data_IF_268881678897
#
_entry.id   IF_268881678897
#
_cell.length_a   1.000
_cell.length_b   1.000
_cell.length_c   1.000
_cell.angle_alpha   90.00
_cell.angle_beta   90.00
_cell.angle_gamma   90.00
#
_symmetry.space_group_name_H-M   'P 1'
#
loop_
_entity.id
_entity.type
_entity.pdbx_description
1 polymer ?
#
# COMPACT_ATOMS: atom_id res chain seq x y z
N UNK A 1 -24.09 10.67 24.37
CA UNK A 1 -22.60 10.41 23.73
C UNK A 1 -21.72 10.53 24.25
N UNK A 2 -20.52 9.75 24.67
CA UNK A 2 -19.08 9.33 25.54
C UNK A 2 -18.20 9.98 24.49
N UNK A 3 -18.24 11.55 24.77
CA UNK A 3 -16.35 11.44 23.59
C UNK A 3 -15.44 11.10 24.63
N UNK A 4 -14.88 9.22 24.25
CA UNK A 4 -14.07 9.38 24.78
C UNK A 4 -13.00 10.49 24.53
N UNK A 5 -12.02 10.30 25.63
CA UNK A 5 -11.04 11.37 25.95
C UNK A 5 -10.17 11.36 24.73
N UNK A 6 -9.44 10.09 24.23
CA UNK A 6 -9.02 9.64 22.74
C UNK A 6 -9.38 10.19 21.58
N UNK A 7 -10.73 9.82 21.23
CA UNK A 7 -11.50 10.61 20.00
C UNK A 7 -10.49 11.83 19.88
N UNK A 8 -10.48 12.48 20.46
CA UNK A 8 -10.46 14.11 20.58
C UNK A 8 -8.45 14.28 20.14
N UNK A 9 -8.04 13.27 20.31
CA UNK A 9 -6.06 12.58 20.08
C UNK A 9 -6.46 12.05 18.25
N UNK A 10 -7.10 11.13 18.01
CA UNK A 10 -6.91 10.43 16.61
C UNK A 10 -7.73 11.58 15.71
N UNK A 11 -8.31 12.58 15.74
CA UNK A 11 -9.16 13.12 15.42
C UNK A 11 -8.99 14.65 15.63
N UNK A 12 -7.94 15.11 15.45
CA UNK A 12 -7.97 16.15 15.36
C UNK A 12 -8.28 17.56 14.47
N UNK A 13 -9.34 18.73 15.11
CA UNK A 13 -9.84 19.11 14.24
C UNK A 13 -9.40 20.54 13.76
N UNK A 14 -8.67 20.61 12.90
CA UNK A 14 -8.16 21.34 12.37
C UNK A 14 -8.04 21.82 10.90
N UNK A 15 -9.44 21.40 11.02
CA UNK A 15 -9.77 21.77 9.52
C UNK A 15 -10.45 23.42 9.02
N UNK A 16 -9.94 24.10 7.98
CA UNK A 16 -10.28 25.33 8.28
C UNK A 16 -11.19 25.12 6.44
N UNK A 17 -12.73 25.58 6.62
CA UNK A 17 -14.27 25.68 5.72
C UNK A 17 -13.31 26.54 4.26
N UNK A 18 -13.14 26.34 3.71
CA UNK A 18 -12.85 26.76 2.52
C UNK A 18 -14.17 27.56 2.06
N UNK A 19 -13.60 29.20 1.51
CA UNK A 19 -15.28 29.97 1.02
C UNK A 19 -15.50 29.64 -0.36
N UNK A 20 -15.21 28.27 -1.01
CA UNK A 20 -15.84 27.82 -2.43
C UNK A 20 -15.73 26.71 -1.94
N UNK A 21 -16.90 26.00 -2.65
CA UNK A 21 -16.99 24.65 -2.62
C UNK A 21 -16.09 23.65 -2.93
N UNK A 22 -15.69 22.57 -2.03
CA UNK A 22 -14.72 21.77 -2.60
C UNK A 22 -14.81 20.90 -3.82
N UNK A 23 -14.17 21.40 -5.02
CA UNK A 23 -13.86 20.50 -6.16
C UNK A 23 -13.45 19.30 -5.83
N UNK A 24 -13.60 18.07 -5.64
CA UNK A 24 -12.77 16.84 -5.55
C UNK A 24 -12.30 16.78 -6.50
N UNK A 25 -11.40 16.45 -7.00
CA UNK A 25 -10.44 15.44 -8.36
C UNK A 25 -10.51 14.24 -7.85
N UNK A 26 -11.06 13.48 -8.97
CA UNK A 26 -10.90 11.72 -8.80
C UNK A 26 -9.69 11.85 -7.94
N UNK A 27 -10.15 10.20 -6.93
CA UNK A 27 -8.69 10.11 -5.87
C UNK A 27 -7.71 9.86 -6.98
N UNK A 28 -5.91 10.69 -6.77
CA UNK A 28 -5.14 9.87 -7.11
C UNK A 28 -4.55 8.98 -5.97
N UNK A 29 -5.10 7.39 -6.23
CA UNK A 29 -4.87 6.13 -5.18
C UNK A 29 -3.21 5.74 -5.31
N UNK A 30 -2.22 7.11 -5.70
CA UNK A 30 -0.94 6.76 -5.34
C UNK A 30 -0.50 8.06 -4.24
N UNK A 31 -0.77 7.94 -2.94
CA UNK A 31 -0.34 8.19 -1.72
C UNK A 31 1.61 7.44 -1.85
N UNK A 32 2.61 8.18 -1.66
CA UNK A 32 3.88 7.52 -1.36
C UNK A 32 3.76 6.73 0.07
N UNK A 33 3.25 7.41 0.89
CA UNK A 33 2.81 7.01 1.87
C UNK A 33 2.61 5.01 2.76
N UNK A 34 3.65 4.52 3.38
CA UNK A 34 3.64 2.96 3.40
C UNK A 34 2.59 2.82 3.49
N UNK A 35 1.44 1.41 3.36
CA UNK A 35 0.14 1.28 3.94
C UNK A 35 0.57 0.15 4.55
N UNK A 36 1.11 0.67 5.61
CA UNK A 36 1.78 -0.42 6.43
C UNK A 36 1.32 0.23 8.39
N UNK A 37 1.14 0.18 9.19
CA UNK A 37 0.78 0.47 9.95
C UNK A 37 1.11 -0.70 11.42
N UNK A 38 1.95 0.35 12.32
CA UNK A 38 2.48 -0.53 13.34
C UNK A 38 1.60 -1.28 14.48
N UNK A 39 1.76 -2.11 14.72
CA UNK A 39 0.63 -2.97 15.75
C UNK A 39 1.09 -2.85 16.98
N UNK A 40 0.69 -3.50 18.01
CA UNK A 40 1.07 -3.09 19.58
C UNK A 40 2.55 -3.88 19.56
N UNK A 41 2.39 -4.82 19.28
CA UNK A 41 3.37 -5.63 18.83
C UNK A 41 4.89 -4.98 18.28
N UNK A 42 4.53 -4.61 16.78
CA UNK A 42 5.68 -3.72 16.63
C UNK A 42 5.84 -2.47 17.81
N UNK A 43 4.82 -1.67 18.18
CA UNK A 43 5.63 -0.36 19.11
C UNK A 43 6.22 -0.85 20.50
N UNK A 44 5.94 -1.80 20.58
CA UNK A 44 6.64 -2.69 21.82
C UNK A 44 8.09 -3.09 21.21
N UNK A 45 8.24 -3.33 20.25
CA UNK A 45 9.70 -3.74 19.84
C UNK A 45 10.38 -2.76 19.72
N UNK A 46 9.72 -1.48 18.80
CA UNK A 46 10.50 -0.05 18.54
C UNK A 46 10.40 0.09 19.87
N UNK A 47 10.08 0.43 20.81
CA UNK A 47 10.36 0.71 22.27
C UNK A 47 11.31 0.38 23.06
N UNK A 48 11.46 -0.87 22.99
CA UNK A 48 12.15 -1.36 23.86
C UNK A 48 13.31 -2.27 23.35
N UNK A 49 13.65 -2.46 21.82
CA UNK A 49 14.54 -3.15 21.62
C UNK A 49 15.13 -2.29 19.86
N UNK A 50 13.92 -1.38 19.32
CA UNK A 50 14.96 -0.92 18.18
C UNK A 50 15.68 0.18 18.90
N UNK A 51 15.53 0.72 19.32
CA UNK A 51 16.04 2.30 20.16
C UNK A 51 17.64 2.17 20.66
N UNK A 52 17.65 0.36 20.84
CA UNK A 52 18.92 0.38 21.58
C UNK A 52 19.88 0.14 20.37
N UNK A 53 19.03 -0.85 19.41
CA UNK A 53 20.35 -1.12 18.23
C UNK A 53 20.10 -0.16 17.36
N UNK A 54 19.14 0.82 17.46
CA UNK A 54 18.99 1.67 16.02
C UNK A 54 18.33 2.69 16.57
N UNK A 55 19.01 4.23 17.17
CA UNK A 55 18.84 5.21 17.80
C UNK A 55 18.21 6.14 17.41
N UNK A 56 18.19 6.13 15.52
CA UNK A 56 17.86 7.32 15.07
C UNK A 56 16.52 6.68 14.28
N UNK A 57 16.02 5.74 14.28
CA UNK A 57 15.28 4.68 13.59
C UNK A 57 13.74 5.84 13.76
N UNK A 58 13.14 5.93 12.88
CA UNK A 58 11.78 6.60 12.77
C UNK A 58 11.07 5.68 12.24
N UNK A 59 9.23 6.02 13.22
CA UNK A 59 7.98 5.68 12.76
C UNK A 59 7.96 5.08 11.14
N UNK A 60 7.95 6.39 10.63
CA UNK A 60 7.48 6.16 8.87
C UNK A 60 8.75 5.09 8.48
N UNK A 61 9.74 5.90 8.79
CA UNK A 61 11.13 4.25 8.22
C UNK A 61 10.85 3.12 8.68
N UNK A 62 10.47 3.16 9.47
CA UNK A 62 10.30 1.36 9.98
C UNK A 62 8.75 0.55 9.21
N UNK A 63 7.71 1.64 9.09
CA UNK A 63 6.80 1.14 8.07
C UNK A 63 7.06 0.84 6.40
N UNK A 64 7.75 2.04 6.17
CA UNK A 64 8.18 1.89 5.31
C UNK A 64 9.38 0.52 4.69
N UNK A 65 9.81 -0.08 5.51
CA UNK A 65 11.13 -1.11 5.25
C UNK A 65 9.65 -2.35 5.59
N UNK A 66 8.55 -2.47 6.84
CA UNK A 66 7.99 -3.44 6.50
C UNK A 66 7.47 -3.61 5.44
N UNK A 67 6.55 -2.29 4.81
CA UNK A 67 5.81 -2.82 4.01
C UNK A 67 6.41 -2.89 1.96
N UNK A 68 7.63 -2.39 2.24
CA UNK A 68 8.41 -3.23 1.18
C UNK A 68 8.65 -4.61 1.17
N UNK A 69 9.20 -4.68 2.08
CA UNK A 69 8.95 -6.47 2.63
C UNK A 69 7.78 -7.30 2.32
N UNK A 70 6.75 -6.48 2.83
CA UNK A 70 5.50 -7.37 2.45
C UNK A 70 5.16 -7.71 1.43
N UNK A 71 5.26 -6.06 0.77
CA UNK A 71 5.30 -6.07 -0.61
C UNK A 71 5.81 -6.94 -1.64
N UNK A 72 7.30 -6.90 -1.02
CA UNK A 72 8.34 -8.40 -1.92
C UNK A 72 7.75 -9.75 -1.34
N UNK A 73 7.52 -10.11 -0.44
CA UNK A 73 7.36 -11.49 0.24
C UNK A 73 5.90 -11.91 -0.26
N UNK A 74 5.20 -12.05 -1.68
CA UNK A 74 3.74 -12.32 -1.86
C UNK A 74 3.85 -13.55 -2.02
N UNK A 75 4.63 -14.73 -2.16
CA UNK A 75 5.03 -16.02 -2.53
C UNK A 75 6.06 -16.60 -1.99
N UNK A 76 7.15 -15.90 -1.35
CA UNK A 76 8.24 -16.02 -0.86
C UNK A 76 8.41 -15.45 0.11
N UNK A 77 8.95 -15.92 1.37
CA UNK A 77 10.26 -14.93 2.39
C UNK A 77 11.20 -14.65 1.36
N UNK A 78 11.24 -13.14 1.90
CA UNK A 78 12.29 -12.46 1.36
C UNK A 78 13.72 -12.94 1.90
N UNK A 79 15.22 -12.44 1.21
CA UNK A 79 15.98 -12.80 2.21
C UNK A 79 16.93 -11.65 2.16
N UNK A 80 17.70 -11.25 3.20
CA UNK A 80 18.80 -10.10 3.69
C UNK A 80 18.96 -9.43 2.42
N UNK A 81 19.72 -10.48 1.98
CA UNK A 81 19.96 -9.71 0.24
C UNK A 81 19.39 -8.97 -0.63
N UNK A 82 18.15 -10.24 -1.00
CA UNK A 82 17.24 -9.24 -1.70
C UNK A 82 16.15 -8.22 -0.68
N UNK A 83 15.83 -8.32 0.45
CA UNK A 83 15.88 -6.93 1.24
C UNK A 83 16.54 -6.03 1.04
N UNK A 84 18.13 -5.61 1.03
CA UNK A 84 18.93 -4.61 0.94
C UNK A 84 18.69 -4.22 -0.59
N UNK A 85 18.78 -5.15 -1.74
CA UNK A 85 18.62 -4.74 -2.51
C UNK A 85 17.39 -4.02 -3.21
N UNK A 86 16.09 -4.08 -2.70
CA UNK A 86 15.08 -3.46 -2.20
C UNK A 86 14.88 -2.13 -1.93
N UNK A 87 16.31 -1.27 -1.18
CA UNK A 87 15.97 -0.03 -0.77
C UNK A 87 17.79 0.14 -1.72
N UNK A 88 18.39 -0.42 -2.21
CA UNK A 88 19.64 -0.17 -2.96
C UNK A 88 18.89 1.13 -4.45
N UNK A 89 17.90 0.86 -4.95
CA UNK A 89 17.38 1.40 -6.02
C UNK A 89 17.30 3.33 -5.80
N UNK A 90 16.88 3.51 -4.13
CA UNK A 90 17.12 5.00 -3.68
C UNK A 90 17.69 5.65 -3.49
N UNK A 91 18.22 6.56 -4.28
CA UNK A 91 19.19 7.40 -4.63
C UNK A 91 18.92 9.19 -4.35
N UNK A 92 19.25 9.41 -2.74
CA UNK A 92 20.14 8.91 -1.79
C UNK A 92 19.56 8.06 -1.20
N UNK A 93 20.13 6.80 -0.71
CA UNK A 93 19.48 5.68 0.63
C UNK A 93 18.78 6.44 1.54
N UNK A 94 17.37 6.90 1.70
CA UNK A 94 16.58 7.31 1.68
C UNK A 94 16.75 6.74 3.88
N UNK A 95 17.40 5.53 3.08
CA UNK A 95 16.89 4.73 4.84
C UNK A 95 18.64 3.77 5.03
N UNK A 96 19.16 3.63 6.07
CA UNK A 96 20.15 3.38 6.58
C UNK A 96 20.43 1.73 6.62
N UNK A 97 21.32 0.98 6.18
CA UNK A 97 21.53 -0.52 5.83
C UNK A 97 21.33 -0.78 7.48
N UNK A 98 21.94 -0.04 8.64
CA UNK A 98 21.86 -0.58 10.00
C UNK A 98 20.18 -0.79 10.05
N UNK A 99 18.94 0.24 9.73
CA UNK A 99 17.61 0.65 9.82
C UNK A 99 17.35 -0.80 9.49
N UNK A 100 17.51 -1.41 7.75
CA UNK A 100 16.87 -2.28 7.15
C UNK A 100 17.64 -3.70 7.90
N UNK A 101 18.59 -4.06 8.23
CA UNK A 101 19.04 -5.33 8.82
C UNK A 101 18.23 -5.48 9.66
N UNK A 102 18.47 -4.03 10.70
CA UNK A 102 17.44 -4.67 12.33
C UNK A 102 15.97 -4.91 12.17
N UNK A 103 15.12 -3.91 11.69
CA UNK A 103 13.63 -4.06 11.08
C UNK A 103 13.65 -5.38 10.12
N UNK A 104 14.33 -6.14 9.21
CA UNK A 104 14.49 -7.39 8.56
C UNK A 104 14.63 -8.34 9.54
N UNK A 105 15.60 -8.12 11.22
CA UNK A 105 15.55 -9.79 11.52
C UNK A 105 13.98 -10.37 12.60
N UNK A 106 13.45 -8.85 13.16
CA UNK A 106 12.45 -8.47 13.88
C UNK A 106 11.40 -9.32 12.74
N UNK A 107 10.92 -8.41 11.30
CA UNK A 107 10.06 -9.13 10.74
C UNK A 107 10.36 -10.53 10.22
N UNK A 108 11.28 -11.16 9.88
CA UNK A 108 11.57 -12.45 9.52
C UNK A 108 11.29 -13.38 10.70
N UNK A 109 11.32 -12.97 11.73
CA UNK A 109 11.46 -13.77 13.20
C UNK A 109 9.47 -13.82 13.19
N UNK A 110 8.66 -13.00 12.99
CA UNK A 110 7.67 -12.25 13.06
C UNK A 110 6.58 -13.14 11.86
N UNK A 111 7.46 -12.99 10.84
CA UNK A 111 7.13 -13.89 9.32
C UNK A 111 6.71 -15.25 9.59
N UNK A 112 7.56 -15.97 10.08
CA UNK A 112 8.16 -17.29 10.57
C UNK A 112 7.11 -17.95 11.44
N UNK A 113 7.10 -17.15 12.47
CA UNK A 113 6.12 -17.32 13.78
C UNK A 113 4.79 -17.50 13.24
N UNK A 114 4.25 -16.48 12.36
CA UNK A 114 2.94 -16.14 12.19
C UNK A 114 2.46 -17.31 10.92
N UNK A 115 3.35 -17.29 10.23
CA UNK A 115 3.30 -18.46 8.96
C UNK A 115 2.43 -18.01 7.59
N UNK A 116 2.02 -16.43 8.22
CA UNK A 116 1.03 -15.59 6.93
C UNK A 116 1.73 -14.34 7.36
N UNK A 117 1.11 -13.46 6.36
CA UNK A 117 1.29 -12.04 5.93
C UNK A 117 0.99 -11.48 7.60
N UNK A 118 1.75 -9.96 7.65
CA UNK A 118 1.52 -9.08 9.19
C UNK A 118 -0.03 -8.54 8.72
N UNK A 119 -0.29 -7.85 8.16
CA UNK A 119 -1.16 -7.44 7.83
C UNK A 119 -2.84 -8.16 7.06
N UNK A 120 -3.87 -8.10 7.93
CA UNK A 120 -4.94 -8.90 7.05
C UNK A 120 -5.19 -8.59 5.86
N UNK A 121 -5.75 -9.16 4.84
CA UNK A 121 -5.91 -9.74 3.24
C UNK A 121 -7.57 -9.82 3.34
N UNK A 122 -8.60 -9.22 2.63
CA UNK A 122 -9.37 -9.58 1.88
C UNK A 122 -9.35 -10.48 0.69
N UNK A 123 -10.12 -11.43 1.33
CA UNK A 123 -10.08 -12.70 0.30
C UNK A 123 -10.29 -12.55 -1.21
N UNK A 124 -9.42 -12.96 -1.90
CA UNK A 124 -10.68 -12.78 -3.39
C UNK A 124 -10.73 -14.19 -4.18
N UNK A 125 -11.36 -14.15 -5.08
CA UNK A 125 -11.78 -15.27 -6.02
C UNK A 125 -10.98 -15.92 -6.36
N UNK A 126 -9.19 -15.31 -6.73
CA UNK A 126 -8.15 -15.76 -6.65
C UNK A 126 -7.16 -16.27 -5.64
N UNK A 127 -7.51 -16.28 -4.78
CA UNK A 127 -6.92 -16.67 -3.60
C UNK A 127 -7.49 -18.39 -3.26
N UNK A 128 -8.98 -18.51 -3.54
CA UNK A 128 -9.50 -19.80 -3.52
C UNK A 128 -9.78 -20.60 -4.51
N UNK A 129 -8.94 -20.35 -5.67
CA UNK A 129 -9.04 -21.11 -6.87
C UNK A 129 -8.46 -22.27 -6.82
N UNK A 130 -6.92 -22.29 -6.13
CA UNK A 130 -6.40 -23.66 -5.61
C UNK A 130 -7.17 -24.46 -4.30
N UNK A 131 -8.01 -23.90 -3.59
CA UNK A 131 -8.71 -24.38 -2.89
C UNK A 131 -10.03 -25.17 -3.36
N UNK A 132 -10.21 -25.95 -3.71
CA UNK A 132 -11.36 -27.17 -4.32
C UNK A 132 -12.48 -26.58 -3.68
N UNK A 133 -13.37 -25.40 -3.04
CA UNK A 133 -14.23 -25.01 -2.83
C UNK A 133 -14.94 -23.92 -3.90
N UNK A 134 -16.26 -24.23 -4.13
CA UNK A 134 -17.41 -23.00 -4.41
C UNK A 134 -17.92 -22.08 -3.92
N UNK A 135 -17.94 -22.14 -2.71
CA UNK A 135 -18.59 -20.85 -1.54
C UNK A 135 -17.82 -20.72 -0.58
N UNK A 136 -16.94 -20.15 -0.33
CA UNK A 136 -16.03 -19.42 0.94
C UNK A 136 -17.05 -18.30 0.98
N UNK A 137 -17.58 -18.44 2.51
CA UNK A 137 -18.26 -17.04 3.04
C UNK A 137 -17.22 -15.63 3.02
N UNK A 138 -16.27 -15.87 3.11
CA UNK A 138 -15.53 -14.38 3.19
C UNK A 138 -14.78 -13.91 1.64
N UNK A 139 -15.14 -14.49 0.97
CA UNK A 139 -14.44 -14.10 -0.89
C UNK A 139 -15.65 -13.11 -0.97
N UNK A 140 -15.04 -11.84 -1.46
CA UNK A 140 -15.69 -11.03 -1.40
C UNK A 140 -15.05 -10.05 -3.04
N UNK A 141 -15.70 -8.68 -3.56
CA UNK A 141 -15.37 -8.53 -4.84
C UNK A 141 -15.40 -9.61 -5.75
N UNK A 142 -15.98 -10.28 -6.27
CA UNK A 142 -15.73 -11.27 -7.50
C UNK A 142 -16.47 -10.41 -8.77
N UNK A 143 -14.85 -10.46 -9.78
CA UNK A 143 -15.05 -10.02 -11.01
C UNK A 143 -15.97 -10.43 -12.10
N UNK A 144 -17.20 -10.03 -12.03
CA UNK A 144 -17.96 -10.10 -13.19
C UNK A 144 -17.59 -9.61 -14.76
N UNK A 145 -16.91 -10.24 -15.29
CA UNK A 145 -16.43 -9.51 -16.50
C UNK A 145 -17.76 -9.62 -17.41
N UNK A 146 -18.50 -8.67 -17.73
CA UNK A 146 -19.47 -8.24 -18.57
C UNK A 146 -18.79 -8.92 -19.76
N UNK A 147 -19.60 -9.74 -20.67
CA UNK A 147 -19.13 -10.97 -22.05
C UNK A 147 -18.36 -9.31 -22.94
N UNK A 148 -17.30 -9.06 -23.50
CA UNK A 148 -16.80 -8.49 -24.54
C UNK A 148 -17.44 -8.72 -25.40
N UNK A 149 -18.62 -7.81 -25.43
CA UNK A 149 -19.08 -7.54 -27.18
C UNK A 149 -18.21 -7.02 -28.13
N UNK A 150 -17.77 -7.48 -29.21
CA UNK A 150 -16.90 -7.04 -30.64
C UNK A 150 -18.69 -6.16 -30.81
N UNK A 151 -17.49 -4.90 -31.58
CA UNK A 151 -18.11 -3.81 -32.03
C UNK A 151 -18.25 -4.33 -33.38
N UNK A 152 -19.63 -4.62 -34.05
CA UNK A 152 -19.74 -3.42 -35.47
C UNK A 152 -19.60 -2.69 -35.55
N UNK A 153 -18.38 -1.73 -36.12
CA UNK A 153 -18.66 -0.21 -36.98
C UNK A 153 -16.99 -0.23 -36.54
N UNK A 154 -16.55 0.09 -37.95
CA UNK A 154 -15.25 1.06 -38.35
C UNK A 154 -14.64 2.24 -38.20
N UNK A 155 -16.33 2.72 -38.37
CA UNK A 155 -16.45 4.32 -38.83
C UNK A 155 -16.50 5.46 -37.37
N UNK A 156 -16.37 4.21 -36.11
CA UNK A 156 -15.95 5.56 -34.85
C UNK A 156 -14.73 5.67 -34.37
N UNK A 157 -13.45 5.05 -34.83
CA UNK A 157 -12.50 4.58 -34.60
C UNK A 157 -11.22 6.09 -34.65
N UNK A 158 -11.62 6.55 -36.24
CA UNK A 158 -10.85 7.96 -36.49
C UNK A 158 -11.06 8.93 -35.61
N UNK A 159 -12.66 9.19 -35.51
CA UNK A 159 -12.63 10.71 -34.68
C UNK A 159 -12.60 10.57 -33.28
N UNK A 160 -13.19 9.45 -32.78
CA UNK A 160 -12.05 8.53 -31.19
C UNK A 160 -10.46 9.08 -31.31
N UNK A 161 -9.29 8.36 -32.10
CA UNK A 161 -8.63 9.31 -31.75
C UNK A 161 -7.71 10.44 -32.28
N UNK A 162 -8.81 10.95 -33.27
CA UNK A 162 -8.26 12.58 -33.39
C UNK A 162 -8.88 13.38 -31.75
N UNK A 163 -9.67 12.69 -31.29
CA UNK A 163 -10.27 13.29 -30.03
C UNK A 163 -9.30 13.02 -28.75
N UNK A 164 -8.57 11.98 -28.85
CA UNK A 164 -7.51 11.04 -28.13
C UNK A 164 -6.04 11.94 -28.21
N UNK A 165 -5.51 12.44 -29.55
CA UNK A 165 -4.30 13.13 -29.54
C UNK A 165 -5.06 15.05 -29.50
N UNK A 166 -6.33 15.63 -29.74
CA UNK A 166 -6.22 16.97 -29.18
C UNK A 166 -6.09 16.87 -27.33
N UNK A 167 -6.90 15.74 -27.19
CA UNK A 167 -6.81 15.39 -25.53
C UNK A 167 -5.66 15.39 -25.02
N UNK A 168 -4.40 14.78 -25.08
CA UNK A 168 -3.46 14.77 -25.22
C UNK A 168 -2.14 15.91 -25.24
N UNK A 169 -2.65 16.49 -26.71
CA UNK A 169 -1.80 17.74 -26.68
C UNK A 169 -2.43 19.00 -25.95
N UNK A 170 -3.81 19.11 -25.28
CA UNK A 170 -4.31 20.31 -24.40
C UNK A 170 -3.41 19.52 -23.50
N UNK A 171 -3.42 18.16 -22.67
CA UNK A 171 -2.61 17.88 -21.48
C UNK A 171 -1.05 18.15 -21.39
N UNK A 172 -0.78 18.25 -22.34
CA UNK A 172 0.83 18.80 -22.53
C UNK A 172 1.10 20.08 -22.75
N UNK A 173 0.34 21.19 -23.15
CA UNK A 173 0.12 22.49 -22.74
C UNK A 173 -0.17 23.00 -22.13
N UNK A 174 -1.15 22.21 -20.53
CA UNK A 174 -1.63 22.72 -19.08
C UNK A 174 -0.58 22.46 -18.31
N UNK A 175 0.44 21.64 -18.63
CA UNK A 175 1.61 21.60 -17.71
C UNK A 175 2.81 22.81 -17.70
#
# INVERSE_FOLDING_TARGET
LYEDQNSKFIYPNNNQLPKQLIRLQPLQLESDDPQYDMDEVDHNWFHNSARSLCPDLTYLEYETIIDKLENASTRTLVSLDEARALFASSTPPIINDLHINTVYEFWYKRRTTRGKRLKPRLLTERDIKEEKGKHHPYVAFRRRVEKMTTRKNRKNDEQAYMSMLKLRSSFETVV
#
